data_IF_110795416028
#
_entry.id   IF_110795416028
#
_cell.length_a   1.000
_cell.length_b   1.000
_cell.length_c   1.000
_cell.angle_alpha   90.00
_cell.angle_beta   90.00
_cell.angle_gamma   90.00
#
_symmetry.space_group_name_H-M   'P 1'
#
loop_
_entity.id
_entity.type
_entity.pdbx_description
1 polymer ?
#
# COMPACT_ATOMS: atom_id res chain seq x y z
N UNK A 1 57.83 -24.20 -28.56
CA UNK A 1 57.75 -24.27 -27.01
C UNK A 1 57.67 -22.37 -26.69
N UNK A 2 56.61 -22.37 -25.83
CA UNK A 2 56.21 -20.86 -25.45
C UNK A 2 56.29 -19.25 -26.84
N UNK A 3 54.83 -18.81 -26.33
CA UNK A 3 53.81 -18.75 -25.61
C UNK A 3 53.25 -17.23 -26.05
N UNK A 4 51.77 -17.47 -26.57
CA UNK A 4 51.40 -16.28 -26.57
C UNK A 4 50.45 -15.72 -25.04
N UNK A 5 50.77 -14.65 -25.06
CA UNK A 5 50.16 -13.44 -23.91
C UNK A 5 49.49 -12.84 -24.24
N UNK A 6 47.97 -12.75 -24.71
CA UNK A 6 47.54 -11.67 -25.38
C UNK A 6 46.77 -10.89 -23.62
N UNK A 7 47.23 -10.22 -23.57
CA UNK A 7 46.44 -9.09 -22.16
C UNK A 7 45.10 -8.70 -22.60
N UNK A 8 44.49 -9.46 -22.55
CA UNK A 8 42.54 -9.48 -22.62
C UNK A 8 42.00 -8.43 -21.09
N UNK A 9 42.37 -7.00 -20.87
CA UNK A 9 41.71 -6.32 -19.61
C UNK A 9 39.93 -6.92 -20.00
N UNK A 10 39.75 -7.51 -19.51
CA UNK A 10 38.22 -7.85 -19.76
C UNK A 10 37.74 -7.25 -18.06
N UNK A 11 37.31 -5.81 -18.72
CA UNK A 11 36.26 -4.85 -17.86
C UNK A 11 34.71 -5.40 -17.59
N UNK A 12 34.83 -6.22 -16.11
CA UNK A 12 33.97 -6.64 -15.63
C UNK A 12 33.20 -5.67 -15.14
N UNK A 13 31.68 -5.11 -15.61
CA UNK A 13 31.16 -3.99 -15.25
C UNK A 13 30.20 -4.51 -14.38
N UNK A 14 30.35 -4.45 -13.17
CA UNK A 14 29.29 -4.94 -11.74
C UNK A 14 28.49 -3.88 -11.84
N UNK A 15 27.52 -4.38 -12.32
CA UNK A 15 26.26 -3.57 -12.35
C UNK A 15 26.09 -3.63 -10.83
N UNK A 16 25.84 -2.50 -9.69
CA UNK A 16 25.51 -3.07 -8.46
C UNK A 16 24.03 -2.78 -8.35
N UNK A 17 23.30 -3.96 -8.36
CA UNK A 17 21.67 -3.54 -8.33
C UNK A 17 21.68 -3.46 -6.65
N UNK A 18 21.08 -2.35 -6.28
CA UNK A 18 20.74 -2.27 -4.52
C UNK A 18 19.62 -2.82 -4.39
N UNK A 19 19.66 -4.31 -4.06
CA UNK A 19 18.14 -4.79 -3.48
C UNK A 19 18.06 -4.41 -2.27
N UNK A 20 16.62 -3.41 -2.76
CA UNK A 20 15.85 -3.17 -1.38
C UNK A 20 15.20 -3.83 -0.68
N UNK A 21 14.43 -4.53 -0.03
CA UNK A 21 13.56 -5.73 0.59
C UNK A 21 12.53 -4.12 1.17
N UNK A 22 11.24 -3.73 0.43
CA UNK A 22 10.00 -3.80 1.85
C UNK A 22 8.95 -4.81 1.81
N UNK A 23 8.67 -4.99 3.23
CA UNK A 23 7.79 -5.25 3.83
C UNK A 23 6.92 -4.57 4.48
N UNK A 24 5.79 -4.85 4.10
CA UNK A 24 4.50 -3.98 4.66
C UNK A 24 3.81 -4.89 6.05
N UNK A 25 3.34 -3.92 7.10
CA UNK A 25 2.23 -4.34 8.05
C UNK A 25 1.05 -3.49 8.17
N UNK A 26 0.09 -3.84 8.43
CA UNK A 26 -1.17 -3.19 8.48
C UNK A 26 -1.74 -3.56 10.01
N UNK A 27 -2.38 -2.55 10.42
CA UNK A 27 -2.71 -2.34 12.00
C UNK A 27 -3.76 -1.72 11.89
N UNK A 28 -5.41 -2.47 12.44
CA UNK A 28 -5.25 -4.15 12.79
C UNK A 28 -4.76 -4.57 11.54
N UNK A 29 -4.74 -6.19 11.78
CA UNK A 29 -3.92 -7.38 10.57
C UNK A 29 -5.38 -7.46 10.15
N UNK A 30 -5.56 -7.09 8.61
CA UNK A 30 -6.13 -7.45 7.58
C UNK A 30 -6.59 -8.87 7.58
N UNK A 31 -7.55 -9.37 8.03
CA UNK A 31 -7.60 -10.73 8.28
C UNK A 31 -7.83 -11.25 6.89
N UNK A 32 -6.93 -12.23 6.11
CA UNK A 32 -7.48 -12.64 5.55
C UNK A 32 -8.21 -14.44 5.94
N UNK A 33 -9.12 -14.95 5.06
CA UNK A 33 -9.94 -15.40 5.06
C UNK A 33 -11.18 -15.67 6.63
N UNK A 34 -12.39 -15.05 5.94
CA UNK A 34 -13.95 -15.34 6.74
C UNK A 34 -14.58 -14.77 5.82
N UNK A 35 -15.04 -15.97 5.08
CA UNK A 35 -16.49 -15.92 4.16
C UNK A 35 -17.37 -15.09 4.86
N UNK A 36 -17.94 -14.07 4.71
CA UNK A 36 -18.91 -13.01 5.00
C UNK A 36 -20.41 -14.09 4.88
N UNK A 37 -21.32 -14.19 6.08
CA UNK A 37 -22.61 -14.93 6.27
C UNK A 37 -23.57 -14.61 4.56
N UNK A 38 -23.30 -12.84 4.93
CA UNK A 38 -24.17 -11.93 3.89
C UNK A 38 -23.20 -10.52 3.90
N UNK A 39 -23.30 -10.12 1.98
CA UNK A 39 -22.67 -9.01 1.83
C UNK A 39 -23.74 -7.93 1.87
N UNK A 40 -23.03 -6.84 2.82
CA UNK A 40 -23.44 -5.28 2.46
C UNK A 40 -23.90 -4.89 0.86
N UNK A 41 -25.05 -4.32 1.18
CA UNK A 41 -25.45 -3.35 -0.08
C UNK A 41 -25.15 -2.02 -0.05
N UNK A 42 -23.88 -2.21 -1.32
CA UNK A 42 -23.39 -0.57 -1.07
C UNK A 42 -24.25 -0.02 -1.92
N UNK A 43 -25.13 0.92 -1.72
CA UNK A 43 -25.71 2.36 -2.47
C UNK A 43 -24.83 2.60 -3.25
N UNK A 44 -23.90 3.70 -2.45
CA UNK A 44 -23.51 4.92 -2.85
C UNK A 44 -22.13 4.72 -2.00
N UNK A 45 -21.31 5.86 -2.36
CA UNK A 45 -19.96 5.88 -2.00
C UNK A 45 -19.53 7.44 -1.92
N UNK A 46 -18.92 7.93 -1.14
CA UNK A 46 -17.62 8.78 -1.55
C UNK A 46 -16.05 8.65 -1.05
N UNK A 47 -15.36 9.15 -2.01
CA UNK A 47 -13.92 8.69 -2.12
C UNK A 47 -12.86 10.23 -1.81
N UNK A 48 -12.46 10.10 -0.67
CA UNK A 48 -11.37 11.05 -0.68
C UNK A 48 -9.71 10.79 -0.60
N UNK A 49 -8.78 11.64 -1.06
CA UNK A 49 -7.45 10.72 -0.75
C UNK A 49 -6.96 12.47 -0.37
N UNK A 50 -6.41 12.29 1.19
CA UNK A 50 -5.29 13.56 1.56
C UNK A 50 -3.88 12.66 1.25
N UNK A 51 -3.21 13.59 0.32
CA UNK A 51 -2.04 12.89 -0.30
C UNK A 51 -1.14 14.14 -0.42
N UNK A 52 0.24 14.39 -0.11
CA UNK A 52 1.56 15.16 -0.12
C UNK A 52 1.81 15.27 -1.59
N UNK A 53 1.54 13.91 -2.63
CA UNK A 53 1.53 14.41 -4.22
C UNK A 53 0.55 14.57 -4.97
N UNK A 54 0.51 15.69 -5.60
CA UNK A 54 -0.46 16.05 -6.55
C UNK A 54 -0.81 14.99 -7.38
N UNK A 55 -1.92 14.47 -7.71
CA UNK A 55 -2.32 13.57 -8.20
C UNK A 55 -1.71 12.03 -8.12
N UNK A 56 -1.30 11.58 -6.66
CA UNK A 56 -1.16 10.33 -6.34
C UNK A 56 -1.74 9.19 -7.41
N UNK A 57 -0.88 8.20 -7.70
CA UNK A 57 -0.75 7.10 -8.61
C UNK A 57 -1.64 6.19 -7.66
N UNK A 58 -1.11 5.94 -6.59
CA UNK A 58 -2.11 4.83 -5.59
C UNK A 58 -3.27 5.61 -5.38
N UNK A 59 -3.65 6.77 -5.22
CA UNK A 59 -5.28 7.50 -4.70
C UNK A 59 -5.83 7.11 -6.06
N UNK A 60 -5.33 6.93 -7.67
CA UNK A 60 -5.71 6.54 -8.84
C UNK A 60 -6.52 5.34 -8.70
N UNK A 61 -5.26 4.44 -8.43
CA UNK A 61 -5.61 3.36 -8.31
C UNK A 61 -6.26 2.29 -7.77
N UNK A 62 -6.17 3.14 -6.43
CA UNK A 62 -7.64 2.79 -5.28
C UNK A 62 -8.38 3.23 -5.69
N UNK A 63 -9.60 4.15 -6.19
CA UNK A 63 -10.36 4.96 -6.65
C UNK A 63 -10.34 3.93 -7.99
N UNK A 64 -9.92 3.50 -8.98
CA UNK A 64 -10.37 2.47 -9.42
C UNK A 64 -10.52 1.10 -9.14
N UNK A 65 -9.95 0.25 -8.02
CA UNK A 65 -10.49 -0.23 -7.20
C UNK A 65 -11.30 -0.49 -6.96
N UNK A 66 -11.63 0.68 -5.92
CA UNK A 66 -13.22 1.09 -5.38
C UNK A 66 -14.50 0.56 -6.38
N UNK A 67 -14.40 0.98 -7.75
CA UNK A 67 -15.21 1.26 -8.46
C UNK A 67 -15.00 -0.73 -9.00
N UNK A 68 -14.57 -1.10 -9.00
CA UNK A 68 -14.29 -2.66 -8.97
C UNK A 68 -14.51 -3.57 -8.00
N UNK A 69 -14.74 -2.94 -7.15
CA UNK A 69 -15.14 -3.76 -5.54
C UNK A 69 -16.61 -3.19 -5.81
N UNK A 70 -17.25 -2.42 -5.74
CA UNK A 70 -18.51 -2.27 -5.71
C UNK A 70 -19.47 -1.52 -7.23
N UNK A 71 -19.37 -1.87 -8.20
CA UNK A 71 -19.70 -1.40 -9.42
C UNK A 71 -21.01 -0.80 -9.80
N UNK A 72 -21.80 -1.28 -9.02
CA UNK A 72 -23.11 -0.62 -9.00
C UNK A 72 -23.58 0.47 -7.69
N UNK A 73 -22.75 0.95 -7.03
CA UNK A 73 -22.74 1.71 -6.08
C UNK A 73 -22.71 3.21 -6.77
N UNK A 74 -23.52 4.38 -6.74
CA UNK A 74 -23.57 6.08 -6.99
C UNK A 74 -21.98 6.62 -6.46
N UNK A 75 -21.32 6.73 -7.10
CA UNK A 75 -19.83 7.82 -6.51
C UNK A 75 -20.64 9.54 -6.40
N UNK A 76 -20.68 9.69 -5.02
CA UNK A 76 -20.82 10.85 -4.84
C UNK A 76 -19.56 11.84 -3.83
N UNK A 77 -18.46 11.77 -4.42
CA UNK A 77 -16.64 12.13 -4.16
C UNK A 77 -16.68 13.56 -4.58
N UNK A 78 -17.70 13.53 -5.87
CA UNK A 78 -17.30 15.82 -5.90
C UNK A 78 -18.68 16.25 -5.44
N UNK A 79 -19.90 15.54 -4.66
CA UNK A 79 -20.43 16.32 -4.34
C UNK A 79 -20.50 16.64 -3.32
N UNK A 80 -19.85 18.13 -2.64
CA UNK A 80 -19.54 19.37 -1.89
C UNK A 80 -20.54 19.48 -0.80
N UNK A 81 -22.34 19.39 -1.52
CA UNK A 81 -23.24 19.30 -0.88
C UNK A 81 -24.36 18.75 -0.46
N UNK A 82 -24.07 17.36 -1.08
CA UNK A 82 -24.32 15.99 -0.45
C UNK A 82 -25.15 16.23 0.37
N UNK A 83 -26.58 16.68 1.09
CA UNK A 83 -27.44 16.45 1.65
C UNK A 83 -27.53 15.45 2.11
N UNK A 84 -27.24 14.26 1.94
CA UNK A 84 -27.47 12.68 3.00
C UNK A 84 -26.01 12.24 2.75
N UNK A 85 -25.15 11.76 3.34
CA UNK A 85 -24.47 10.69 3.86
C UNK A 85 -24.49 9.84 3.08
N UNK A 86 -23.41 9.41 2.23
CA UNK A 86 -23.22 8.39 1.19
C UNK A 86 -22.58 6.58 2.55
N UNK A 87 -23.44 5.36 1.49
CA UNK A 87 -23.59 4.48 2.34
C UNK A 87 -22.19 4.17 2.68
N UNK A 88 -21.00 4.32 1.56
CA UNK A 88 -19.73 4.18 2.45
C UNK A 88 -19.02 5.53 2.18
N UNK A 89 -18.01 5.79 2.56
CA UNK A 89 -17.44 7.06 2.99
C UNK A 89 -15.37 6.17 3.24
N UNK A 90 -15.19 6.50 2.13
CA UNK A 90 -13.61 5.97 2.31
C UNK A 90 -12.51 7.21 2.02
N UNK A 91 -11.81 7.03 3.19
CA UNK A 91 -11.28 8.17 3.20
C UNK A 91 -9.46 7.84 3.19
N UNK A 92 -9.13 7.99 1.99
CA UNK A 92 -7.13 7.33 2.43
C UNK A 92 -6.15 8.54 2.75
N UNK A 93 -5.36 7.96 3.14
CA UNK A 93 -4.16 9.53 3.70
C UNK A 93 -3.24 8.15 3.27
N UNK A 94 -2.42 9.12 2.73
CA UNK A 94 -0.78 8.72 2.33
C UNK A 94 0.31 10.16 3.10
N UNK A 95 1.06 9.70 3.43
CA UNK A 95 1.89 10.07 4.47
C UNK A 95 3.38 10.01 3.61
N UNK A 96 4.09 11.42 3.52
CA UNK A 96 5.47 11.81 3.36
C UNK A 96 6.18 11.19 4.48
N UNK A 97 6.71 9.65 4.06
CA UNK A 97 8.35 9.36 5.00
C UNK A 97 9.12 10.04 4.94
N UNK A 98 9.46 11.42 5.52
CA UNK A 98 10.39 12.24 4.74
C UNK A 98 12.10 12.23 5.60
N UNK A 99 12.65 10.90 4.45
CA UNK A 99 13.84 10.30 4.58
C UNK A 99 14.05 9.33 4.40
N UNK A 100 15.72 8.81 4.65
CA UNK A 100 16.42 7.36 4.00
C UNK A 100 16.51 7.50 5.92
N UNK A 101 16.43 6.20 6.33
CA UNK A 101 16.49 6.38 8.39
C UNK A 101 18.03 5.98 8.03
N UNK A 102 18.48 7.04 9.30
CA UNK A 102 19.97 7.06 9.52
C UNK A 102 21.13 5.57 9.04
N UNK A 103 20.27 4.22 9.18
CA UNK A 103 20.70 2.86 9.11
C UNK A 103 21.03 3.01 8.01
N UNK A 104 20.27 3.04 7.06
CA UNK A 104 20.34 3.38 5.03
C UNK A 104 21.29 3.95 4.52
N UNK A 105 21.83 5.62 5.78
CA UNK A 105 22.82 6.17 5.04
C UNK A 105 24.22 5.22 5.46
N UNK A 106 24.28 4.59 6.37
CA UNK A 106 25.66 3.53 6.65
C UNK A 106 25.55 2.52 6.10
N UNK A 107 24.33 2.18 5.69
CA UNK A 107 24.84 0.84 4.75
C UNK A 107 25.24 1.25 3.40
N UNK A 108 24.78 2.36 2.62
CA UNK A 108 25.26 3.45 1.97
C UNK A 108 26.19 3.17 1.64
N UNK A 109 26.88 4.16 2.49
CA UNK A 109 28.65 4.64 3.41
C UNK A 109 29.72 3.11 3.12
N UNK A 110 28.81 2.35 4.01
CA UNK A 110 29.83 1.00 3.66
C UNK A 110 29.27 -0.24 2.58
N UNK A 111 29.09 0.73 1.72
CA UNK A 111 29.01 -0.43 0.26
C UNK A 111 27.67 -1.12 0.80
N UNK A 112 27.14 -1.05 1.01
CA UNK A 112 26.05 -2.42 1.57
C UNK A 112 27.35 -3.31 2.48
N UNK A 113 27.84 -3.22 3.32
CA UNK A 113 28.53 -4.13 4.07
C UNK A 113 28.03 -4.28 5.68
N UNK A 114 27.56 -3.09 5.74
CA UNK A 114 26.27 -3.18 7.14
C UNK A 114 25.14 -2.80 6.39
N UNK A 115 24.03 -4.43 7.15
CA UNK A 115 22.53 -4.16 6.98
C UNK A 115 22.12 -3.04 7.71
N UNK A 116 21.04 -2.70 6.93
CA UNK A 116 20.36 -1.63 7.64
C UNK A 116 18.13 -1.98 7.93
N UNK A 117 17.85 -2.20 8.69
CA UNK A 117 16.64 -2.63 8.76
C UNK A 117 15.87 -1.13 9.54
N UNK A 118 15.17 -0.53 8.09
CA UNK A 118 14.32 0.76 8.64
C UNK A 118 12.80 0.76 8.54
N UNK A 119 12.34 0.91 9.98
CA UNK A 119 10.31 0.53 9.80
C UNK A 119 10.30 2.38 9.63
N UNK A 120 9.31 2.19 8.46
CA UNK A 120 8.03 3.94 8.62
C UNK A 120 7.49 3.31 9.05
N UNK A 121 6.37 3.90 10.19
CA UNK A 121 5.18 3.39 10.04
C UNK A 121 4.69 4.29 9.66
N UNK A 122 3.04 4.05 9.37
CA UNK A 122 1.79 5.23 9.09
C UNK A 122 2.12 5.55 8.13
N UNK A 123 2.18 5.04 7.13
CA UNK A 123 2.67 5.27 5.35
C UNK A 123 1.37 5.70 4.65
N UNK A 124 1.06 4.59 5.05
CA UNK A 124 -0.49 5.32 4.53
C UNK A 124 -1.74 4.76 5.45
N UNK A 125 -2.85 5.50 5.36
CA UNK A 125 -4.15 5.11 6.29
C UNK A 125 -5.43 4.81 5.42
N UNK A 126 -6.02 4.05 5.64
CA UNK A 126 -7.47 3.76 5.21
C UNK A 126 -8.31 3.73 6.24
N UNK A 127 -9.60 4.67 5.93
CA UNK A 127 -10.01 4.88 6.66
C UNK A 127 -11.95 4.58 5.84
N UNK A 128 -12.40 3.26 6.27
CA UNK A 128 -13.69 2.85 5.81
C UNK A 128 -14.49 3.30 7.14
N UNK A 129 -15.49 4.47 6.74
CA UNK A 129 -17.13 4.55 7.46
C UNK A 129 -18.28 3.91 6.91
N UNK A 130 -19.24 2.96 7.46
CA UNK A 130 -20.22 2.65 6.68
C UNK A 130 -21.78 2.98 7.11
N UNK A 131 -22.62 3.61 6.35
CA UNK A 131 -23.58 4.25 7.22
C UNK A 131 -25.12 3.18 6.53
N UNK A 132 -25.60 3.18 7.27
CA UNK A 132 -27.39 2.57 6.94
C UNK A 132 -28.21 3.62 7.25
N UNK A 133 -29.27 3.89 6.65
CA UNK A 133 -30.11 4.95 6.79
C UNK A 133 -29.90 6.12 7.57
N UNK A 134 -28.78 6.90 6.89
CA UNK A 134 -28.55 8.02 7.19
C UNK A 134 -27.55 7.86 8.44
N UNK A 135 -27.16 6.77 9.43
CA UNK A 135 -26.93 6.55 10.46
C UNK A 135 -25.93 6.05 10.33
N UNK A 136 -24.77 6.59 11.37
CA UNK A 136 -23.72 5.60 11.57
C UNK A 136 -23.67 3.52 11.94
N UNK A 137 -22.98 3.38 11.04
CA UNK A 137 -23.16 1.79 11.56
C UNK A 137 -21.59 1.66 12.31
N UNK A 138 -21.00 1.46 11.39
CA UNK A 138 -19.08 0.92 11.10
C UNK A 138 -18.22 1.70 10.92
N UNK A 139 -16.96 1.72 11.19
CA UNK A 139 -15.97 2.56 10.92
C UNK A 139 -14.84 1.34 11.50
N UNK A 140 -13.99 1.20 10.28
CA UNK A 140 -12.78 0.78 10.31
C UNK A 140 -11.12 1.76 10.12
N UNK A 141 -10.45 1.52 10.73
CA UNK A 141 -9.23 2.08 9.94
C UNK A 141 -7.70 1.14 10.14
N UNK A 142 -7.62 1.42 8.98
CA UNK A 142 -6.36 0.36 8.81
C UNK A 142 -5.01 1.28 8.36
N UNK A 143 -4.06 1.33 9.88
CA UNK A 143 -2.70 1.82 9.41
C UNK A 143 -1.69 1.11 8.85
N UNK A 144 -1.15 1.47 7.73
CA UNK A 144 0.07 0.43 6.58
C UNK A 144 1.59 1.49 7.22
N UNK A 145 2.42 0.44 7.66
CA UNK A 145 3.38 0.59 7.80
C UNK A 145 4.32 0.09 7.32
N UNK A 146 5.61 0.61 6.71
CA UNK A 146 6.61 -0.24 5.71
C UNK A 146 7.87 -0.48 6.52
N UNK A 147 8.01 -2.03 6.58
CA UNK A 147 9.89 -2.06 6.72
C UNK A 147 10.85 -2.74 5.85
N UNK A 148 11.64 -1.92 5.14
CA UNK A 148 12.60 -1.90 4.24
C UNK A 148 14.01 -2.44 5.08
N UNK A 149 14.59 -3.44 4.15
CA UNK A 149 15.80 -4.47 4.94
C UNK A 149 16.91 -4.14 3.37
N UNK A 150 17.54 -2.88 4.04
CA UNK A 150 18.92 -3.26 2.72
C UNK A 150 20.42 -3.79 2.83
N UNK A 151 20.82 -4.51 1.89
CA UNK A 151 22.00 -5.24 2.19
C UNK A 151 22.32 -5.47 0.62
N UNK A 152 23.84 -5.74 0.75
CA UNK A 152 24.36 -5.72 -1.27
C UNK A 152 24.73 -7.20 -0.89
N UNK A 153 23.65 -8.03 -1.88
CA UNK A 153 23.68 -9.68 -1.66
C UNK A 153 23.69 -9.37 -3.24
N UNK A 154 25.15 -9.86 -4.12
CA UNK A 154 25.16 -9.99 -5.11
C UNK A 154 24.17 -11.33 -5.89
N UNK A 155 23.28 -11.43 -5.92
CA UNK A 155 22.01 -12.07 -6.82
C UNK A 155 22.13 -11.93 -7.79
N UNK A 156 22.80 -12.74 -8.86
CA UNK A 156 22.70 -13.42 -10.34
C UNK A 156 20.73 -13.58 -10.32
N UNK A 157 20.34 -12.61 -11.14
CA UNK A 157 18.88 -12.68 -11.32
C UNK A 157 17.90 -12.51 -10.15
N UNK A 158 16.99 -11.16 -10.05
CA UNK A 158 15.89 -11.37 -8.72
C UNK A 158 15.13 -10.11 -9.56
N UNK A 159 14.60 -10.24 -10.37
CA UNK A 159 13.66 -9.66 -10.81
C UNK A 159 12.56 -9.56 -9.27
N UNK A 160 12.44 -8.84 -8.35
CA UNK A 160 11.21 -9.03 -7.52
C UNK A 160 10.43 -8.01 -6.86
N UNK A 161 9.19 -8.09 -8.31
CA UNK A 161 8.13 -6.95 -8.39
C UNK A 161 7.70 -6.15 -6.69
N UNK A 162 8.22 -4.99 -6.01
CA UNK A 162 7.41 -4.37 -5.70
C UNK A 162 6.70 -3.38 -5.97
N UNK A 163 5.98 -3.06 -7.25
CA UNK A 163 5.11 -2.50 -7.71
C UNK A 163 3.53 -2.91 -7.38
N UNK A 164 2.91 -2.59 -6.55
CA UNK A 164 1.57 -2.40 -5.99
C UNK A 164 1.24 -3.04 -4.73
N UNK A 165 2.77 -3.34 -3.83
CA UNK A 165 1.82 -4.19 -2.67
C UNK A 165 1.15 -3.07 -1.90
N UNK A 166 0.87 -2.03 -1.96
CA UNK A 166 0.25 -0.93 -1.65
C UNK A 166 -1.45 -0.92 -1.49
N UNK A 167 -1.38 -0.69 -2.87
CA UNK A 167 -2.94 -1.15 -3.44
C UNK A 167 -3.50 -2.78 -3.57
N UNK A 168 -2.53 -3.36 -3.24
CA UNK A 168 -3.04 -5.03 -2.98
C UNK A 168 -3.79 -5.10 -1.12
N UNK A 169 -2.91 -4.01 -0.40
CA UNK A 169 -3.41 -3.91 1.09
C UNK A 169 -4.38 -3.21 1.14
N UNK A 170 -4.62 -2.15 0.32
CA UNK A 170 -5.90 -1.75 0.47
C UNK A 170 -6.97 -2.54 0.04
N UNK A 171 -7.25 -2.79 -1.07
CA UNK A 171 -8.16 -4.31 -1.60
C UNK A 171 -8.75 -5.03 -0.83
N UNK A 172 -7.22 -5.84 -0.31
CA UNK A 172 -7.73 -6.66 1.46
C UNK A 172 -8.34 -6.20 2.20
N UNK A 173 -8.28 -4.88 2.53
CA UNK A 173 -8.60 -4.11 3.65
C UNK A 173 -10.00 -3.04 3.28
N UNK A 174 -10.13 -3.37 1.82
CA UNK A 174 -11.48 -2.77 1.55
C UNK A 174 -12.79 -4.15 1.32
N UNK A 175 -11.86 -5.04 1.23
CA UNK A 175 -12.56 -6.38 1.39
C UNK A 175 -13.53 -7.00 2.78
N UNK A 176 -11.99 -7.05 3.24
CA UNK A 176 -11.88 -7.57 4.90
C UNK A 176 -13.19 -6.34 5.89
N UNK A 177 -13.11 -4.90 4.87
CA UNK A 177 -14.17 -3.89 5.78
C UNK A 177 -15.78 -4.37 5.39
N UNK A 178 -15.72 -4.69 4.16
CA UNK A 178 -17.22 -4.85 3.35
C UNK A 178 -17.71 -6.15 3.54
N UNK A 179 -16.59 -7.23 4.09
CA UNK A 179 -17.33 -8.89 5.39
C UNK A 179 -17.83 -8.40 6.47
N UNK A 180 -17.50 -7.09 6.94
CA UNK A 180 -18.31 -7.09 8.13
C UNK A 180 -19.73 -7.63 8.24
N UNK A 181 -20.52 -8.18 8.88
CA UNK A 181 -21.68 -8.68 9.14
C UNK A 181 -22.45 -7.24 9.11
N UNK A 182 -23.55 -7.62 8.36
CA UNK A 182 -24.87 -6.53 7.79
C UNK A 182 -24.94 -5.72 9.18
N UNK A 183 -24.93 -4.49 8.85
CA UNK A 183 -25.68 -3.48 9.78
C UNK A 183 -27.13 -3.75 10.50
N UNK A 184 -27.80 -4.37 11.91
CA UNK A 184 -28.58 -4.49 12.26
C UNK A 184 -28.90 -3.41 12.73
N UNK A 185 -29.91 -2.84 12.24
CA UNK A 185 -30.96 -1.74 13.15
C UNK A 185 -31.67 -2.20 14.75
N UNK A 186 -31.07 -1.67 15.37
CA UNK A 186 -32.02 -1.90 17.22
C UNK A 186 -33.65 -2.36 16.78
#
# INVERSE_FOLDING_TARGET
MHRSIANGLVFFSIAIACSSCASYTSQPTINELVEPKEKENISSFSYEINSPWKNSRFGKDAYAATLKAIPNAQDNSSDLAASTPPTLKIQLSEFSSGGACSQDYLTGLSLGLIPSWCTRPNLFKFNFTLNKDHRFCRKKTYSISSTSYSHLTMIPFALFNTDNQPLALYQAALKDFLQGGQCTTP
#
